data_IF_152618685030
#
_entry.id   IF_152618685030
#
_cell.length_a   1.000
_cell.length_b   1.000
_cell.length_c   1.000
_cell.angle_alpha   90.00
_cell.angle_beta   90.00
_cell.angle_gamma   90.00
#
_symmetry.space_group_name_H-M   'P 1'
#
loop_
_entity.id
_entity.type
_entity.pdbx_description
1 polymer ?
#
# COMPACT_ATOMS: atom_id res chain seq x y z
N UNK A 1 -39.94 19.27 -5.38
CA UNK A 1 -39.76 18.12 -4.34
C UNK A 1 -38.79 17.13 -4.20
N UNK A 2 -37.24 17.53 -3.24
CA UNK A 2 -36.45 16.97 -3.30
C UNK A 2 -36.88 15.78 -2.28
N UNK A 3 -36.97 14.48 -2.98
CA UNK A 3 -36.66 12.83 -2.56
C UNK A 3 -35.13 13.04 -1.55
N UNK A 4 -35.49 13.20 -0.13
CA UNK A 4 -34.40 12.91 0.24
C UNK A 4 -34.44 11.59 0.87
N UNK A 5 -33.83 10.53 0.38
CA UNK A 5 -34.25 8.84 0.09
C UNK A 5 -33.31 9.10 1.47
N UNK A 6 -34.17 8.07 2.75
CA UNK A 6 -33.10 7.92 3.64
C UNK A 6 -32.08 6.80 3.34
N UNK A 7 -30.91 7.05 3.80
CA UNK A 7 -30.21 5.78 3.48
C UNK A 7 -30.01 4.14 3.84
N UNK A 8 -30.24 3.69 2.79
CA UNK A 8 -30.30 2.16 2.76
C UNK A 8 -29.28 1.49 3.56
N UNK A 9 -29.75 0.44 4.82
CA UNK A 9 -28.96 0.47 5.87
C UNK A 9 -28.04 -1.00 4.84
N UNK A 10 -26.33 -0.42 4.80
CA UNK A 10 -25.62 -0.77 4.53
C UNK A 10 -25.56 -2.54 4.94
N UNK A 11 -25.38 -3.59 3.98
CA UNK A 11 -25.16 -4.86 4.80
C UNK A 11 -23.51 -5.12 4.63
N UNK A 12 -23.63 -5.94 5.29
CA UNK A 12 -21.69 -6.29 6.06
C UNK A 12 -21.80 -7.46 6.19
N UNK A 13 -21.67 -8.46 4.73
CA UNK A 13 -21.59 -10.14 4.74
C UNK A 13 -20.21 -10.05 5.39
N UNK A 14 -20.07 -11.20 6.27
CA UNK A 14 -18.88 -11.48 6.26
C UNK A 14 -18.34 -12.79 5.98
N UNK A 15 -17.13 -12.19 5.07
CA UNK A 15 -16.04 -12.52 4.23
C UNK A 15 -14.92 -13.27 5.33
N UNK A 16 -15.29 -14.75 4.96
CA UNK A 16 -14.11 -15.71 6.02
C UNK A 16 -12.52 -15.88 5.36
N UNK A 17 -12.42 -15.79 3.83
CA UNK A 17 -11.17 -15.70 3.83
C UNK A 17 -10.66 -14.03 2.99
N UNK A 18 -10.14 -13.68 2.78
CA UNK A 18 -9.73 -12.35 1.99
C UNK A 18 -9.45 -12.77 0.62
N UNK A 19 -9.01 -13.60 0.60
CA UNK A 19 -8.68 -13.96 -1.05
C UNK A 19 -9.52 -13.93 -1.74
N UNK A 20 -10.80 -14.19 -1.01
CA UNK A 20 -12.26 -14.18 -2.00
C UNK A 20 -12.45 -13.16 -2.55
N UNK A 21 -11.60 -12.11 -2.32
CA UNK A 21 -12.07 -10.69 -2.45
C UNK A 21 -10.94 -9.61 -2.78
N UNK A 22 -9.52 -10.20 -2.38
CA UNK A 22 -8.31 -9.33 -2.55
C UNK A 22 -7.83 -9.93 -3.94
N UNK A 23 -7.75 -9.29 -4.68
CA UNK A 23 -7.33 -9.72 -6.17
C UNK A 23 -6.00 -9.72 -5.80
N UNK A 24 -5.46 -10.59 -6.52
CA UNK A 24 -3.94 -11.58 -6.73
C UNK A 24 -2.97 -10.42 -7.15
N UNK A 25 -1.68 -10.81 -6.67
CA UNK A 25 -0.67 -9.62 -6.81
C UNK A 25 -0.14 -9.73 -7.97
N UNK A 26 0.05 -8.28 -8.54
CA UNK A 26 0.09 -8.32 -10.23
C UNK A 26 1.57 -8.89 -10.27
N UNK A 27 2.61 -9.22 -8.72
CA UNK A 27 4.12 -8.93 -8.93
C UNK A 27 4.09 -10.59 -8.75
N UNK A 28 4.78 -11.30 -8.81
CA UNK A 28 5.16 -12.64 -8.97
C UNK A 28 6.80 -12.90 -9.15
N UNK A 29 6.93 -14.19 -8.56
CA UNK A 29 8.18 -14.67 -8.71
C UNK A 29 8.18 -15.59 -9.94
N UNK A 30 9.49 -15.05 -10.85
CA UNK A 30 9.41 -15.91 -11.98
C UNK A 30 11.27 -17.47 -11.42
N UNK A 31 10.68 -18.56 -11.73
CA UNK A 31 11.10 -19.72 -11.66
C UNK A 31 12.29 -19.87 -12.58
N UNK A 32 13.73 -20.31 -12.23
CA UNK A 32 15.13 -20.19 -12.87
C UNK A 32 14.80 -20.88 -13.85
N UNK A 33 15.13 -21.01 -15.53
CA UNK A 33 14.43 -22.22 -16.14
C UNK A 33 16.00 -22.88 -15.79
N UNK A 34 15.63 -24.51 -16.44
CA UNK A 34 16.61 -25.45 -15.68
C UNK A 34 17.41 -25.38 -16.77
N UNK A 35 18.90 -25.17 -16.32
CA UNK A 35 19.56 -25.06 -17.14
C UNK A 35 20.65 -23.80 -17.04
N UNK A 36 19.84 -22.65 -16.51
CA UNK A 36 20.22 -21.50 -17.06
C UNK A 36 21.42 -21.09 -15.64
N UNK A 37 22.48 -20.45 -15.84
CA UNK A 37 23.63 -19.91 -14.47
C UNK A 37 23.07 -18.43 -14.32
N UNK A 38 22.67 -18.11 -13.15
CA UNK A 38 22.20 -16.69 -12.61
C UNK A 38 22.91 -16.95 -11.43
N UNK A 39 23.64 -15.54 -11.18
CA UNK A 39 23.77 -15.33 -9.70
C UNK A 39 22.93 -15.50 -8.54
N UNK A 40 23.66 -16.43 -7.36
CA UNK A 40 22.47 -16.67 -6.43
C UNK A 40 21.88 -15.53 -5.40
N UNK A 41 20.41 -15.35 -5.71
CA UNK A 41 19.94 -14.22 -5.03
C UNK A 41 19.47 -13.21 -5.71
N UNK A 42 19.83 -13.21 -7.49
CA UNK A 42 18.90 -12.18 -8.38
C UNK A 42 17.78 -12.07 -8.12
N UNK A 43 17.02 -10.69 -8.23
CA UNK A 43 16.13 -10.49 -8.80
C UNK A 43 15.01 -11.31 -9.09
N UNK A 44 13.98 -11.74 -9.05
CA UNK A 44 13.27 -12.55 -9.64
C UNK A 44 11.98 -12.40 -10.30
N UNK A 45 12.04 -11.03 -9.85
CA UNK A 45 10.36 -10.54 -9.70
C UNK A 45 9.63 -9.79 -10.74
N UNK A 46 8.74 -10.30 -11.22
CA UNK A 46 7.65 -9.30 -12.99
C UNK A 46 6.98 -9.28 -12.35
N UNK A 47 6.39 -8.05 -12.90
CA UNK A 47 5.09 -7.53 -12.84
C UNK A 47 4.13 -7.55 -13.95
N UNK A 48 3.12 -8.54 -13.66
CA UNK A 48 2.13 -9.15 -15.33
C UNK A 48 1.27 -7.82 -15.60
N UNK A 49 1.47 -7.65 -17.15
CA UNK A 49 0.32 -6.33 -17.64
C UNK A 49 -0.93 -6.84 -17.81
N UNK A 50 -2.06 -6.39 -17.52
CA UNK A 50 -3.24 -6.53 -17.82
C UNK A 50 -3.72 -7.26 -16.79
N UNK A 51 -3.58 -7.43 -15.64
CA UNK A 51 -4.20 -7.96 -14.60
C UNK A 51 -5.81 -6.92 -14.49
N UNK A 52 -6.57 -8.08 -14.22
CA UNK A 52 -8.14 -7.54 -13.97
C UNK A 52 -8.11 -6.79 -12.94
N UNK A 53 -9.28 -5.68 -13.07
CA UNK A 53 -9.30 -4.75 -11.81
C UNK A 53 -10.43 -5.49 -11.10
N UNK A 54 -10.77 -5.95 -10.16
CA UNK A 54 -11.67 -5.94 -9.50
C UNK A 54 -13.26 -5.73 -9.85
N UNK A 55 -14.75 -6.68 -9.97
CA UNK A 55 -15.21 -5.93 -10.23
C UNK A 55 -16.83 -6.60 -9.48
N UNK A 56 -17.11 -5.27 -8.66
CA UNK A 56 -18.16 -6.04 -8.09
C UNK A 56 -19.94 -5.48 -8.23
N UNK A 57 -20.68 -6.28 -8.04
CA UNK A 57 -22.38 -5.53 -7.84
C UNK A 57 -22.67 -4.66 -6.91
N UNK A 58 -21.93 -4.49 -6.06
CA UNK A 58 -22.42 -3.08 -5.68
C UNK A 58 -21.18 -2.01 -5.78
N UNK A 59 -21.45 -0.72 -5.18
CA UNK A 59 -21.01 0.38 -5.23
C UNK A 59 -21.28 1.52 -3.81
N UNK A 60 -20.17 1.39 -2.84
CA UNK A 60 -19.14 0.70 -2.40
C UNK A 60 -19.32 -0.54 -2.45
N UNK A 61 -18.47 -1.61 -2.32
CA UNK A 61 -18.73 -2.88 -1.93
C UNK A 61 -18.16 -3.15 -0.82
N UNK A 62 -19.11 -3.48 -0.24
CA UNK A 62 -19.50 -3.49 1.71
C UNK A 62 -18.91 -4.66 2.35
N UNK A 63 -18.23 -5.10 3.63
CA UNK A 63 -18.73 -6.27 3.79
C UNK A 63 -17.71 -5.98 5.18
N UNK A 64 -17.69 -7.23 6.17
CA UNK A 64 -16.31 -7.94 7.08
C UNK A 64 -15.87 -8.78 6.95
N UNK A 65 -14.53 -8.46 7.72
CA UNK A 65 -13.65 -9.86 7.56
C UNK A 65 -13.03 -10.42 9.18
N UNK A 66 -12.42 -11.49 9.44
CA UNK A 66 -12.56 -11.94 10.74
C UNK A 66 -11.29 -11.07 11.38
N UNK A 67 -11.57 -11.10 13.04
CA UNK A 67 -10.96 -10.22 13.42
C UNK A 67 -11.43 -9.23 14.44
N UNK A 68 -10.76 -8.28 15.30
CA UNK A 68 -11.49 -7.03 16.20
C UNK A 68 -10.02 -6.29 16.15
N UNK A 69 -8.80 -5.88 16.08
CA UNK A 69 -7.96 -5.45 16.12
C UNK A 69 -7.14 -5.09 15.21
N UNK A 70 -6.50 -4.13 15.42
CA UNK A 70 -5.30 -3.17 14.45
C UNK A 70 -4.67 -3.57 13.56
N UNK A 71 -4.17 -4.68 14.09
CA UNK A 71 -3.25 -6.01 13.10
C UNK A 71 -3.82 -6.48 12.50
N UNK A 72 -5.42 -6.93 12.63
CA UNK A 72 -5.94 -7.84 11.77
C UNK A 72 -6.85 -6.79 10.45
N UNK A 73 -6.72 -5.38 10.92
CA UNK A 73 -6.99 -4.42 9.86
C UNK A 73 -5.92 -4.22 8.43
N UNK A 74 -4.46 -4.01 9.38
CA UNK A 74 -3.44 -4.14 8.81
C UNK A 74 -3.00 -5.15 7.89
N UNK A 75 -3.48 -6.31 8.58
CA UNK A 75 -3.13 -7.66 7.68
C UNK A 75 -3.89 -6.98 6.43
N UNK A 76 -5.09 -7.15 5.96
CA UNK A 76 -6.07 -6.88 4.98
C UNK A 76 -5.86 -5.71 4.25
N UNK A 77 -5.23 -4.50 4.72
CA UNK A 77 -4.56 -3.59 4.31
C UNK A 77 -3.20 -4.07 3.40
N UNK A 78 -2.77 -4.70 3.94
CA UNK A 78 -1.12 -5.11 3.41
C UNK A 78 -1.52 -6.35 2.00
N UNK A 79 -2.89 -7.19 2.29
CA UNK A 79 -2.96 -7.68 1.19
C UNK A 79 -3.60 -7.07 0.24
N UNK A 80 -4.55 -6.33 0.37
CA UNK A 80 -5.14 -5.09 -0.57
C UNK A 80 -3.64 -4.33 -1.36
N UNK A 81 -2.37 -3.86 -0.23
CA UNK A 81 -1.67 -3.27 -1.16
C UNK A 81 -0.50 -3.65 -1.99
N UNK A 82 -0.81 -5.16 -1.89
CA UNK A 82 -0.05 -5.98 -3.33
C UNK A 82 -0.81 -6.06 -4.45
N UNK A 83 -2.10 -5.84 -4.77
CA UNK A 83 -2.52 -5.62 -6.14
C UNK A 83 -2.66 -4.11 -6.60
N UNK A 84 -2.45 -2.99 -5.43
CA UNK A 84 -2.37 -0.90 -5.74
C UNK A 84 -2.14 -1.31 -5.10
N UNK A 85 -0.81 -0.35 -4.71
CA UNK A 85 -0.34 0.57 -3.92
C UNK A 85 -0.92 1.38 -2.91
N UNK A 86 -1.96 1.07 -2.39
CA UNK A 86 -2.89 1.45 -1.74
C UNK A 86 -2.07 2.91 -1.10
N UNK A 87 -2.11 4.25 -0.64
CA UNK A 87 -1.18 5.18 0.48
C UNK A 87 -2.33 5.65 1.34
N UNK A 88 -2.04 4.89 2.95
CA UNK A 88 -2.73 5.74 4.00
C UNK A 88 -2.59 6.91 3.83
N UNK A 89 -3.82 7.73 4.05
CA UNK A 89 -4.30 9.44 4.04
C UNK A 89 -4.21 9.27 5.76
N UNK A 90 -5.19 8.80 6.52
CA UNK A 90 -5.45 8.67 7.90
C UNK A 90 -5.53 7.80 9.02
N UNK A 91 -5.39 7.47 9.70
CA UNK A 91 -5.81 6.83 10.63
C UNK A 91 -6.16 7.51 11.72
N UNK A 92 -7.89 7.10 12.19
CA UNK A 92 -8.49 8.01 13.23
C UNK A 92 -8.46 7.00 14.45
N UNK A 93 -8.91 7.27 15.86
CA UNK A 93 -8.91 6.23 16.94
C UNK A 93 -9.64 7.28 17.66
N UNK A 94 -10.67 6.60 18.32
CA UNK A 94 -11.41 6.81 19.23
C UNK A 94 -11.05 6.21 20.59
N UNK A 95 -11.11 7.24 21.51
CA UNK A 95 -11.16 6.49 23.45
C UNK A 95 -12.48 6.66 23.62
N UNK A 96 -13.00 5.59 23.49
CA UNK A 96 -14.45 4.82 24.25
C UNK A 96 -14.30 5.69 25.65
N UNK A 97 -15.59 6.64 26.29
CA UNK A 97 -15.21 7.01 27.58
C UNK A 97 -15.51 5.61 28.16
N UNK A 98 -14.95 5.23 29.72
CA UNK A 98 -15.56 4.34 30.46
C UNK A 98 -17.08 4.71 30.96
N UNK A 99 -18.08 3.44 30.82
CA UNK A 99 -19.23 3.80 31.66
C UNK A 99 -19.03 5.02 32.80
N UNK A 100 -20.31 6.12 32.62
CA UNK A 100 -20.13 7.21 33.24
C UNK A 100 -20.37 6.95 34.73
N UNK A 101 -19.27 6.92 35.81
CA UNK A 101 -19.54 7.40 37.18
C UNK A 101 -21.23 8.01 37.33
N UNK A 102 -22.00 8.04 38.52
CA UNK A 102 -22.72 8.50 38.69
C UNK A 102 -23.12 10.36 38.33
N UNK A 103 -21.91 11.23 38.97
CA UNK A 103 -21.59 11.95 38.78
C UNK A 103 -21.26 12.99 37.66
N UNK A 104 -21.06 12.49 36.81
CA UNK A 104 -20.76 12.85 35.50
C UNK A 104 -21.01 13.86 34.88
N UNK A 105 -21.09 15.09 34.26
CA UNK A 105 -21.91 15.47 33.40
C UNK A 105 -21.88 15.25 31.99
N UNK A 106 -23.28 15.07 31.68
CA UNK A 106 -23.93 14.04 30.60
C UNK A 106 -22.78 14.79 29.06
N UNK A 107 -21.85 13.98 28.70
CA UNK A 107 -20.78 14.95 27.30
C UNK A 107 -22.18 15.06 26.11
N UNK A 108 -22.28 16.16 25.62
CA UNK A 108 -23.49 16.19 24.70
C UNK A 108 -22.60 15.95 23.39
N UNK A 109 -22.70 15.25 22.80
CA UNK A 109 -22.59 14.80 21.35
C UNK A 109 -23.11 13.14 21.00
N UNK A 110 -23.16 13.10 19.69
CA UNK A 110 -23.91 11.42 19.15
C UNK A 110 -22.74 10.72 19.90
N UNK A 111 -23.27 9.41 20.00
CA UNK A 111 -21.47 8.51 20.91
C UNK A 111 -20.82 8.00 19.04
N UNK A 112 -19.80 7.44 19.73
CA UNK A 112 -18.64 7.31 18.64
C UNK A 112 -19.38 5.94 17.91
N UNK A 113 -18.84 5.72 17.02
CA UNK A 113 -19.75 4.62 16.17
C UNK A 113 -18.32 3.36 15.79
N UNK A 114 -17.50 3.67 15.94
CA UNK A 114 -16.45 3.03 15.55
C UNK A 114 -15.12 3.22 16.89
N UNK A 115 -13.87 2.29 17.23
CA UNK A 115 -13.20 2.51 17.97
C UNK A 115 -11.74 2.89 17.26
N UNK A 116 -11.41 2.68 16.05
CA UNK A 116 -10.42 2.99 14.63
C UNK A 116 -11.04 2.64 13.67
N UNK A 117 -10.92 4.11 12.79
CA UNK A 117 -10.70 3.74 11.35
C UNK A 117 -9.22 3.80 10.51
N UNK A 118 -9.19 3.33 9.41
CA UNK A 118 -7.88 3.57 8.49
C UNK A 118 -9.00 3.75 7.52
N UNK A 119 -8.24 4.70 6.72
CA UNK A 119 -8.41 5.17 5.30
C UNK A 119 -7.10 5.20 4.10
N UNK A 120 -7.68 4.22 3.67
CA UNK A 120 -6.24 4.03 2.13
C UNK A 120 -6.78 4.83 1.12
N UNK A 121 -5.98 5.37 0.16
CA UNK A 121 -6.40 6.16 -1.47
C UNK A 121 -5.42 5.89 -2.47
N UNK A 122 -6.14 6.03 -3.49
CA UNK A 122 -5.11 5.15 -4.89
C UNK A 122 -4.00 6.21 -4.91
N UNK A 123 -3.12 6.15 -5.08
CA UNK A 123 -1.78 7.06 -5.46
C UNK A 123 -1.65 8.22 -6.42
N UNK A 124 -2.77 7.76 -7.15
CA UNK A 124 -3.14 9.24 -8.22
C UNK A 124 -4.75 9.73 -7.78
N UNK A 125 -4.67 9.80 -6.44
CA UNK A 125 -6.01 10.47 -5.75
C UNK A 125 -5.01 12.06 -5.57
N UNK A 126 -6.05 12.89 -5.84
CA UNK A 126 -6.28 14.05 -6.10
C UNK A 126 -5.12 15.08 -7.56
N UNK A 127 -5.30 16.41 -7.56
CA UNK A 127 -4.86 16.79 -9.17
C UNK A 127 -3.47 17.72 -8.51
N UNK A 128 -2.23 17.37 -9.11
CA UNK A 128 -1.59 18.51 -9.29
C UNK A 128 -0.85 18.65 -10.52
N UNK A 129 -0.58 20.09 -11.32
CA UNK A 129 -0.44 21.11 -11.76
C UNK A 129 0.61 21.82 -11.48
N UNK A 130 1.56 21.23 -11.88
CA UNK A 130 3.04 22.50 -11.68
C UNK A 130 2.83 23.90 -12.37
N UNK A 131 3.21 24.85 -11.32
CA UNK A 131 2.79 26.07 -11.18
C UNK A 131 4.09 26.29 -13.48
N UNK A 132 3.62 27.49 -13.85
CA UNK A 132 3.88 27.30 -15.06
C UNK A 132 5.37 28.35 -14.91
N UNK A 133 6.50 27.48 -15.02
CA UNK A 133 7.70 27.89 -14.77
C UNK A 133 8.50 27.40 -14.05
N UNK A 134 8.03 26.62 -12.62
CA UNK A 134 8.65 25.61 -11.81
C UNK A 134 9.71 24.77 -12.13
N UNK A 135 10.70 24.88 -11.54
CA UNK A 135 12.12 24.45 -11.58
C UNK A 135 12.01 22.86 -10.83
N UNK A 136 10.72 22.47 -10.36
CA UNK A 136 10.71 21.45 -9.69
C UNK A 136 9.49 21.10 -10.38
N UNK A 137 10.02 19.38 -11.41
CA UNK A 137 9.41 18.62 -11.55
C UNK A 137 7.53 19.04 -12.23
N UNK A 138 7.92 18.10 -13.78
CA UNK A 138 6.56 18.20 -14.47
C UNK A 138 5.40 18.02 -13.81
N UNK A 139 4.12 18.34 -14.36
CA UNK A 139 2.92 18.05 -13.54
C UNK A 139 2.77 16.64 -12.97
N UNK A 140 2.08 16.36 -11.93
CA UNK A 140 2.17 15.18 -11.27
C UNK A 140 1.02 14.71 -12.28
N UNK A 141 1.40 12.92 -12.03
CA UNK A 141 0.39 12.09 -12.62
C UNK A 141 -1.36 11.91 -11.88
N UNK A 142 -0.84 12.79 -10.85
CA UNK A 142 -2.22 12.47 -10.06
C UNK A 142 -3.40 13.14 -10.79
N UNK A 143 -4.64 11.83 -11.01
CA UNK A 143 -5.75 12.52 -12.01
C UNK A 143 -6.66 12.29 -11.69
N UNK A 144 -6.72 12.39 -9.97
CA UNK A 144 -8.25 13.03 -9.70
C UNK A 144 -8.90 11.18 -8.76
N UNK A 145 -7.80 10.45 -8.99
CA UNK A 145 -8.41 8.83 -8.90
C UNK A 145 -9.21 9.27 -7.60
N UNK A 146 -10.77 8.03 -7.23
CA UNK A 146 -11.36 8.80 -6.28
C UNK A 146 -11.59 7.17 -5.58
N UNK A 147 -10.87 5.83 -6.46
CA UNK A 147 -10.50 5.00 -5.85
C UNK A 147 -10.25 5.19 -4.22
N UNK A 148 -10.61 4.10 -3.27
CA UNK A 148 -10.59 4.08 -1.74
C UNK A 148 -10.40 2.60 -1.07
N UNK A 149 -10.53 2.77 0.13
CA UNK A 149 -11.28 1.79 0.65
C UNK A 149 -10.83 2.03 2.41
N UNK A 150 -11.87 2.13 3.51
CA UNK A 150 -11.86 2.09 4.84
C UNK A 150 -12.07 1.02 5.69
N UNK A 151 -11.14 0.88 6.51
CA UNK A 151 -11.39 -0.10 7.57
C UNK A 151 -11.82 0.57 8.69
N UNK A 152 -13.17 0.14 8.88
CA UNK A 152 -13.86 0.38 10.32
C UNK A 152 -14.07 -0.13 11.81
N UNK A 153 -13.50 -0.75 12.89
CA UNK A 153 -13.63 -1.40 14.01
C UNK A 153 -15.41 -0.82 14.40
N UNK A 154 -15.98 -0.97 14.06
CA UNK A 154 -17.69 -0.88 14.71
C UNK A 154 -18.11 -2.04 15.62
N UNK A 155 -18.13 -0.32 16.99
CA UNK A 155 -18.66 -0.73 17.86
C UNK A 155 -19.62 -1.43 18.44
N UNK A 156 -20.36 -1.29 17.89
CA UNK A 156 -22.03 -1.99 18.16
C UNK A 156 -22.08 -3.21 17.67
N UNK A 157 -21.24 -3.91 16.58
CA UNK A 157 -21.53 -5.56 15.79
C UNK A 157 -19.85 -5.90 16.40
N UNK A 158 -18.71 -5.62 17.34
CA UNK A 158 -17.81 -5.41 17.45
C UNK A 158 -16.84 -6.23 16.23
N UNK A 159 -17.27 -5.53 15.03
CA UNK A 159 -16.54 -6.46 13.90
C UNK A 159 -15.42 -5.34 13.02
N UNK A 160 -14.60 -5.47 12.08
CA UNK A 160 -13.82 -4.87 11.44
C UNK A 160 -15.01 -4.82 9.69
N UNK A 161 -15.57 -3.75 9.74
CA UNK A 161 -16.76 -3.19 8.70
C UNK A 161 -15.16 -2.52 7.04
N UNK A 162 -15.45 -3.16 6.13
CA UNK A 162 -14.66 -2.37 5.05
C UNK A 162 -15.72 -1.64 4.30
N UNK A 163 -15.39 -0.75 3.96
CA UNK A 163 -16.33 -0.05 2.37
C UNK A 163 -15.54 0.54 1.23
N UNK A 164 -15.37 -0.44 0.39
CA UNK A 164 -14.51 -0.32 -0.93
C UNK A 164 -15.11 0.10 -2.29
N UNK A 165 -14.48 1.42 -2.35
CA UNK A 165 -14.84 2.38 -4.14
C UNK A 165 -13.62 2.11 -4.49
N UNK A 166 -13.77 0.72 -5.16
CA UNK A 166 -12.98 -0.04 -6.24
C UNK A 166 -12.95 0.42 -7.54
N UNK A 167 -13.72 1.42 -8.00
CA UNK A 167 -13.33 2.04 -9.46
C UNK A 167 -12.89 3.20 -9.55
N UNK A 168 -11.56 2.36 -10.26
CA UNK A 168 -10.35 3.49 -10.39
C UNK A 168 -10.55 4.32 -11.77
N UNK A 169 -10.19 5.70 -12.13
CA UNK A 169 -10.66 6.71 -13.22
C UNK A 169 -9.39 6.71 -14.24
N UNK A 170 -8.57 5.73 -13.61
CA UNK A 170 -6.87 5.36 -14.91
C UNK A 170 -7.02 3.55 -14.99
N UNK A 171 -6.24 3.00 -16.12
CA UNK A 171 -6.12 1.61 -16.34
C UNK A 171 -5.21 1.68 -15.37
N UNK A 172 -5.31 0.34 -14.27
CA UNK A 172 -4.60 -0.58 -13.85
C UNK A 172 -3.56 -1.48 -13.91
N UNK A 173 -2.21 -1.88 -14.10
CA UNK A 173 -1.66 -2.95 -14.63
C UNK A 173 -0.66 -2.68 -15.94
N UNK A 174 -0.91 -1.28 -16.13
CA UNK A 174 -0.13 -0.87 -17.50
C UNK A 174 1.16 -0.70 -17.40
N UNK A 175 1.89 -0.41 -18.20
CA UNK A 175 3.30 -0.33 -18.32
C UNK A 175 4.01 1.47 -17.86
N UNK A 176 2.82 1.89 -18.24
CA UNK A 176 2.92 3.62 -17.63
C UNK A 176 2.41 3.82 -16.14
N UNK A 177 1.13 2.86 -15.79
CA UNK A 177 0.65 2.46 -14.00
C UNK A 177 1.89 2.25 -13.65
N UNK A 178 2.34 1.13 -14.09
CA UNK A 178 3.70 0.81 -13.70
C UNK A 178 5.35 1.46 -13.09
N UNK A 179 5.92 2.23 -14.45
CA UNK A 179 6.27 3.13 -14.24
C UNK A 179 6.43 4.43 -13.03
N UNK A 180 5.31 4.83 -12.69
CA UNK A 180 5.06 6.00 -12.16
C UNK A 180 4.19 5.30 -10.38
N UNK A 181 3.97 3.79 -10.17
CA UNK A 181 3.79 3.17 -9.00
C UNK A 181 5.02 2.94 -8.62
N UNK A 182 5.43 3.62 -7.51
CA UNK A 182 6.21 3.20 -6.39
C UNK A 182 6.50 1.85 -6.56
N UNK A 183 7.75 1.18 -6.68
CA UNK A 183 7.91 -0.40 -6.09
C UNK A 183 7.25 -1.16 -5.40
N UNK A 184 6.76 -2.16 -5.81
CA UNK A 184 6.37 -3.14 -4.65
C UNK A 184 7.12 -3.22 -3.40
N UNK A 185 6.62 -3.68 -2.50
CA UNK A 185 6.59 -4.07 -1.28
C UNK A 185 7.99 -5.33 -1.11
N UNK A 186 7.59 -6.08 -1.47
CA UNK A 186 8.54 -7.25 -2.03
C UNK A 186 9.72 -6.91 -2.41
N UNK A 187 9.81 -6.19 -3.49
CA UNK A 187 10.79 -5.33 -4.20
C UNK A 187 11.57 -4.62 -3.46
N UNK A 188 11.51 -3.75 -2.50
CA UNK A 188 11.54 -2.92 -1.54
C UNK A 188 12.07 -3.78 -0.40
N UNK A 189 11.46 -4.73 -0.12
CA UNK A 189 12.16 -5.47 1.13
C UNK A 189 13.23 -6.85 1.10
N UNK A 190 13.23 -6.49 -0.54
CA UNK A 190 14.88 -7.65 -0.85
C UNK A 190 15.55 -6.74 -1.05
N UNK A 191 15.70 -5.15 -1.51
CA UNK A 191 16.93 -4.12 -1.65
C UNK A 191 17.64 -3.53 -0.46
N UNK A 192 16.12 -3.84 0.56
CA UNK A 192 16.82 -3.37 2.04
C UNK A 192 17.28 -4.46 2.43
N UNK A 193 17.05 -5.63 2.54
CA UNK A 193 18.38 -6.77 2.96
C UNK A 193 19.24 -6.87 2.15
N UNK A 194 19.45 -6.40 0.68
CA UNK A 194 21.22 -6.40 0.22
C UNK A 194 21.77 -5.62 0.90
N UNK A 195 21.18 -4.06 1.01
CA UNK A 195 21.92 -3.11 1.92
C UNK A 195 22.46 -3.47 2.94
N UNK A 196 21.64 -4.45 4.38
CA UNK A 196 21.58 -4.58 5.32
C UNK A 196 22.48 -5.65 5.37
N UNK A 197 22.62 -6.65 4.15
CA UNK A 197 23.48 -7.39 3.73
C UNK A 197 25.49 -6.73 3.47
N UNK A 198 25.30 -5.34 3.43
CA UNK A 198 26.87 -4.79 3.22
C UNK A 198 26.47 -4.39 1.67
N UNK A 199 25.88 -5.01 0.81
CA UNK A 199 25.60 -4.48 -0.53
C UNK A 199 25.57 -3.63 -1.17
N UNK A 200 26.81 -2.56 -2.14
CA UNK A 200 26.52 -1.45 -2.73
C UNK A 200 25.43 -1.35 -4.15
N UNK A 201 25.36 -0.27 -4.60
CA UNK A 201 24.56 -0.07 -5.78
C UNK A 201 25.08 -0.87 -6.77
N UNK A 202 26.86 -1.35 -7.30
CA UNK A 202 27.16 -1.66 -8.26
C UNK A 202 26.36 -3.30 -8.35
N UNK A 203 26.80 -4.00 -6.69
CA UNK A 203 26.64 -5.18 -6.73
C UNK A 203 25.25 -5.37 -6.74
N UNK A 204 24.17 -4.62 -5.98
CA UNK A 204 22.57 -4.44 -6.35
C UNK A 204 22.00 -4.79 -7.75
N UNK A 205 22.60 -3.54 -8.66
CA UNK A 205 22.65 -3.93 -9.98
C UNK A 205 23.07 -4.86 -10.91
N UNK A 206 24.15 -5.43 -11.14
CA UNK A 206 23.97 -6.97 -11.22
C UNK A 206 23.41 -8.03 -11.01
N UNK A 207 22.53 -7.55 -9.59
CA UNK A 207 21.15 -8.53 -9.13
C UNK A 207 20.00 -8.38 -9.99
N UNK A 208 20.22 -6.93 -10.48
CA UNK A 208 18.94 -6.76 -10.57
C UNK A 208 18.76 -7.20 -12.13
N UNK A 209 19.74 -7.58 -12.95
CA UNK A 209 19.39 -7.88 -14.27
C UNK A 209 19.65 -9.64 -14.57
N UNK A 210 18.85 -9.89 -15.21
CA UNK A 210 18.40 -11.29 -15.48
C UNK A 210 18.39 -11.72 -17.00
N UNK A 211 18.81 -12.30 -17.89
CA UNK A 211 18.78 -12.20 -19.45
C UNK A 211 17.43 -12.89 -20.10
N UNK A 212 16.77 -14.10 -19.09
CA UNK A 212 15.79 -14.39 -19.42
C UNK A 212 14.73 -13.82 -18.84
N UNK A 213 14.47 -13.01 -17.70
CA UNK A 213 13.45 -11.56 -17.31
C UNK A 213 13.22 -10.98 -18.54
N UNK A 214 14.57 -10.70 -18.77
CA UNK A 214 14.39 -9.10 -20.24
C UNK A 214 13.64 -10.07 -21.59
N UNK A 215 13.98 -11.34 -21.60
CA UNK A 215 13.49 -11.90 -22.86
C UNK A 215 11.90 -12.03 -22.50
N UNK A 216 11.81 -12.52 -21.07
CA UNK A 216 9.72 -12.60 -20.89
C UNK A 216 9.31 -11.05 -21.03
N UNK A 217 9.82 -9.93 -20.40
CA UNK A 217 9.32 -8.33 -20.73
C UNK A 217 9.26 -8.20 -22.29
N UNK A 218 10.51 -8.89 -22.73
CA UNK A 218 10.54 -8.44 -24.70
C UNK A 218 9.07 -9.02 -25.38
N UNK A 219 8.23 -9.60 -24.66
CA UNK A 219 7.02 -10.81 -25.06
C UNK A 219 6.02 -9.04 -24.81
N UNK A 220 6.07 -8.76 -23.78
CA UNK A 220 5.30 -7.24 -23.24
C UNK A 220 4.24 -7.79 -22.42
N UNK A 221 4.32 -8.81 -22.35
CA UNK A 221 3.30 -9.69 -20.69
C UNK A 221 3.60 -9.11 -19.60
N UNK A 222 5.05 -8.65 -19.76
CA UNK A 222 5.23 -8.41 -17.95
C UNK A 222 6.42 -7.43 -17.92
N UNK A 223 6.80 -6.70 -16.83
CA UNK A 223 7.65 -5.79 -16.34
C UNK A 223 8.61 -6.18 -15.69
N UNK A 224 9.98 -5.88 -15.68
CA UNK A 224 10.66 -6.90 -14.60
C UNK A 224 10.68 -5.72 -13.59
N UNK A 225 10.70 -6.20 -12.15
CA UNK A 225 10.11 -5.61 -11.19
C UNK A 225 11.80 -4.16 -11.09
N UNK A 226 13.00 -4.82 -11.68
CA UNK A 226 14.49 -4.72 -11.36
C UNK A 226 14.21 -3.29 -12.18
N UNK A 227 13.98 -2.90 -12.95
CA UNK A 227 13.60 -1.70 -14.04
C UNK A 227 13.43 -0.47 -13.12
N UNK A 228 12.55 -0.20 -12.00
CA UNK A 228 11.78 0.17 -11.41
C UNK A 228 13.18 1.01 -9.91
N UNK A 229 14.07 0.12 -10.17
CA UNK A 229 15.14 0.10 -9.17
C UNK A 229 16.14 1.89 -9.22
N UNK A 230 16.09 2.67 -8.81
CA UNK A 230 16.75 3.84 -9.05
C UNK A 230 18.11 3.75 -8.02
N UNK A 231 19.31 3.96 -8.62
CA UNK A 231 20.78 4.23 -7.42
C UNK A 231 19.98 4.97 -6.61
N UNK A 232 19.35 6.35 -6.78
CA UNK A 232 18.77 7.03 -5.44
C UNK A 232 18.40 6.93 -4.29
N UNK A 233 17.47 5.48 -4.72
CA UNK A 233 16.55 4.88 -3.72
C UNK A 233 17.94 3.66 -2.46
N UNK A 234 18.57 2.92 -3.52
CA UNK A 234 19.96 2.15 -2.38
C UNK A 234 20.42 3.10 -2.16
N UNK A 235 21.11 4.42 -2.49
CA UNK A 235 22.48 5.33 -2.31
C UNK A 235 21.50 6.10 -0.65
N UNK A 236 20.43 6.36 -0.72
CA UNK A 236 18.97 7.09 -0.01
C UNK A 236 19.04 6.00 1.53
N UNK A 237 18.81 4.70 1.08
CA UNK A 237 18.80 3.49 2.09
C UNK A 237 20.15 3.24 2.78
N UNK A 238 21.37 3.32 2.09
CA UNK A 238 22.62 2.95 2.72
C UNK A 238 22.68 4.34 3.47
N UNK A 239 23.05 5.74 3.30
CA UNK A 239 22.82 6.41 3.91
C UNK A 239 22.06 6.47 5.28
N UNK A 240 20.37 6.22 5.46
CA UNK A 240 19.74 6.17 6.03
C UNK A 240 19.97 4.82 7.31
N UNK A 241 20.97 3.75 6.64
CA UNK A 241 21.52 2.62 7.65
C UNK A 241 22.50 3.35 8.60
N UNK A 242 23.29 3.59 7.54
CA UNK A 242 24.97 4.20 8.36
C UNK A 242 24.39 5.70 9.27
N UNK A 243 23.27 6.41 9.24
CA UNK A 243 23.04 7.50 10.05
C UNK A 243 22.50 6.76 11.20
N UNK A 244 21.44 5.30 11.24
CA UNK A 244 20.95 4.54 12.40
C UNK A 244 22.20 4.18 13.20
N UNK A 245 22.89 3.33 12.72
CA UNK A 245 24.25 2.85 13.20
C UNK A 245 25.10 4.37 13.73
N UNK A 246 25.15 5.13 13.29
CA UNK A 246 25.76 6.07 14.16
C UNK A 246 25.57 6.83 15.39
N UNK A 247 24.42 6.51 15.49
CA UNK A 247 23.20 6.93 16.81
C UNK A 247 23.32 6.17 17.79
N UNK A 248 23.88 6.69 18.99
CA UNK A 248 23.76 5.86 20.27
C UNK A 248 22.58 5.81 20.97
N UNK A 249 21.83 6.07 20.63
CA UNK A 249 20.00 6.52 21.01
C UNK A 249 19.05 6.23 20.24
N UNK A 250 17.84 5.71 20.13
CA UNK A 250 16.96 6.04 19.14
C UNK A 250 16.08 7.50 19.18
N UNK A 251 16.30 8.26 20.87
CA UNK A 251 15.91 9.18 20.58
C UNK A 251 16.96 10.15 20.00
N UNK A 252 17.15 11.25 18.88
CA UNK A 252 17.43 11.73 18.31
C UNK A 252 18.72 12.61 19.12
N UNK A 253 17.80 13.43 20.47
CA UNK A 253 18.29 14.11 21.08
C UNK A 253 19.13 13.04 22.37
N UNK A 254 18.33 12.49 22.88
CA UNK A 254 19.28 11.49 24.23
C UNK A 254 20.50 11.56 23.15
N UNK A 255 20.62 10.88 21.72
CA UNK A 255 21.81 10.46 21.06
C UNK A 255 22.55 11.88 20.85
N UNK A 256 22.33 12.66 20.88
CA UNK A 256 22.82 13.78 20.69
C UNK A 256 23.81 14.41 21.38
N UNK A 257 23.08 14.36 23.08
CA UNK A 257 23.51 14.20 24.04
C UNK A 257 25.22 13.41 24.74
N UNK A 258 25.07 12.25 24.16
CA UNK A 258 25.81 11.02 24.12
C UNK A 258 26.90 11.13 23.21
N UNK A 259 27.65 12.28 22.77
CA UNK A 259 28.80 13.01 21.94
C UNK A 259 28.88 14.28 22.28
#
# INVERSE_FOLDING_TARGET
MTHTSKPTAKNYPLIADIDDVVPESATSVVPVPHGTKIPPCSLRMVRWIGGAAPAFDSYPFCFTIPGRNMGDAHYFAEAMKATVRWTMQNCFHNVVPEPPTANQPKKRGPPFKYYFKLYFACPRRGYHKAPIKSRKAASSWKCGCNARFEITHHIATDTLRIDWYWKHSHELNTKDDMQHNRLPKAVHDWIVERVDQGLGWKEIEKLLTSPDINTLCDTGVAVAEGDGVLYDLVHNLIKSRRTVLARRNPDVFVSLALW
#
